data_IF_211551589219
#
_entry.id   IF_211551589219
#
_cell.length_a   1.000
_cell.length_b   1.000
_cell.length_c   1.000
_cell.angle_alpha   90.00
_cell.angle_beta   90.00
_cell.angle_gamma   90.00
#
_symmetry.space_group_name_H-M   'P 1'
#
loop_
_entity.id
_entity.type
_entity.pdbx_description
1 polymer ?
#
# COMPACT_ATOMS: atom_id res chain seq x y z
N UNK A 1 7.89 -23.74 45.24
CA UNK A 1 7.16 -23.07 44.56
C UNK A 1 7.82 -21.57 43.74
N UNK A 2 8.39 -21.84 42.96
CA UNK A 2 8.72 -20.72 41.88
C UNK A 2 9.24 -20.93 40.64
N UNK A 3 8.97 -22.13 39.92
CA UNK A 3 9.73 -22.89 38.80
C UNK A 3 8.85 -22.61 37.33
N UNK A 4 7.40 -22.71 37.97
CA UNK A 4 6.60 -22.85 36.54
C UNK A 4 5.85 -21.83 36.02
N UNK A 5 6.07 -20.50 36.53
CA UNK A 5 5.37 -19.48 35.55
C UNK A 5 6.90 -18.40 34.93
N UNK A 6 7.68 -19.17 34.80
CA UNK A 6 8.83 -18.59 33.82
C UNK A 6 8.64 -19.19 32.40
N UNK A 7 7.85 -20.37 32.42
CA UNK A 7 8.04 -20.85 31.02
C UNK A 7 6.87 -20.51 29.87
N UNK A 8 6.01 -19.47 30.67
CA UNK A 8 4.32 -19.13 30.11
C UNK A 8 4.63 -17.86 28.77
N UNK A 9 5.62 -17.26 28.65
CA UNK A 9 6.13 -16.14 27.55
C UNK A 9 7.88 -16.19 27.27
N UNK A 10 7.30 -17.07 26.19
CA UNK A 10 8.93 -17.02 25.43
C UNK A 10 8.24 -16.55 23.96
N UNK A 11 8.32 -15.15 24.34
CA UNK A 11 8.23 -13.90 23.17
C UNK A 11 9.37 -14.56 22.10
N UNK A 12 8.45 -15.02 21.25
CA UNK A 12 9.18 -15.16 19.36
C UNK A 12 9.48 -14.50 19.19
N UNK A 13 10.86 -13.27 19.35
CA UNK A 13 11.40 -12.15 18.79
C UNK A 13 11.13 -11.91 17.38
N UNK A 14 11.96 -13.42 16.62
CA UNK A 14 11.90 -12.99 15.25
C UNK A 14 9.84 -12.93 14.63
N UNK A 15 8.86 -13.71 15.26
CA UNK A 15 7.57 -12.92 15.13
C UNK A 15 7.40 -11.50 15.27
N UNK A 16 8.17 -10.92 16.47
CA UNK A 16 7.71 -9.45 17.18
C UNK A 16 8.67 -9.05 15.83
N UNK A 17 9.87 -9.06 15.24
CA UNK A 17 10.28 -8.50 14.36
C UNK A 17 9.38 -8.15 13.08
N UNK A 18 9.05 -9.79 12.31
CA UNK A 18 8.67 -9.68 11.27
C UNK A 18 7.04 -8.73 10.86
N UNK A 19 6.33 -8.87 12.66
CA UNK A 19 5.06 -8.42 12.75
C UNK A 19 4.93 -6.85 12.49
N UNK A 20 6.15 -6.39 13.24
CA UNK A 20 6.23 -5.13 13.39
C UNK A 20 7.09 -4.34 11.60
N UNK A 21 7.76 -5.02 11.28
CA UNK A 21 8.21 -4.87 9.75
C UNK A 21 6.97 -4.51 9.14
N UNK A 22 5.85 -5.59 9.22
CA UNK A 22 4.84 -5.83 8.19
C UNK A 22 3.79 -4.35 8.63
N UNK A 23 3.70 -4.45 9.92
CA UNK A 23 2.77 -2.88 10.40
C UNK A 23 3.90 -2.18 10.03
N UNK A 24 4.57 -1.53 10.04
CA UNK A 24 5.48 -0.68 9.70
C UNK A 24 5.24 -0.43 8.03
N UNK A 25 5.32 -1.17 7.11
CA UNK A 25 4.62 -1.51 5.46
C UNK A 25 3.40 -1.06 5.52
N UNK A 26 2.32 -1.24 6.31
CA UNK A 26 0.80 -0.95 6.22
C UNK A 26 0.89 1.08 7.03
N UNK A 27 1.48 0.50 7.81
CA UNK A 27 1.35 2.71 8.25
C UNK A 27 1.87 3.10 7.50
N UNK A 28 3.29 2.90 6.43
CA UNK A 28 3.78 3.72 5.55
C UNK A 28 3.15 3.86 4.01
N UNK A 29 2.89 2.43 3.67
CA UNK A 29 2.35 2.48 2.21
C UNK A 29 0.76 2.38 2.43
N UNK A 30 0.01 2.53 3.44
CA UNK A 30 -1.26 2.16 2.96
C UNK A 30 -1.69 3.61 3.51
N UNK A 31 -0.84 4.49 4.40
CA UNK A 31 -1.18 5.96 4.94
C UNK A 31 -0.74 6.95 3.54
N UNK A 32 0.00 6.30 2.81
CA UNK A 32 0.93 6.89 1.33
C UNK A 32 -0.70 7.25 -0.13
N UNK A 33 -1.55 5.65 0.23
CA UNK A 33 -2.12 5.15 -0.95
C UNK A 33 -3.62 6.23 -0.41
N UNK A 34 -4.13 6.35 1.26
CA UNK A 34 -5.21 7.04 1.66
C UNK A 34 -4.72 8.32 1.32
N UNK A 35 -3.80 9.15 1.69
CA UNK A 35 -3.98 10.52 1.10
C UNK A 35 -3.94 10.75 -0.65
N UNK A 36 -3.15 9.88 -1.13
CA UNK A 36 -3.39 10.30 -2.45
C UNK A 36 -4.24 10.43 -3.06
N UNK A 37 -5.22 9.14 -2.56
CA UNK A 37 -6.51 8.72 -3.38
C UNK A 37 -7.62 9.15 -3.35
N UNK A 38 -7.81 10.41 -2.10
CA UNK A 38 -8.49 11.19 -1.70
C UNK A 38 -8.16 12.48 -2.60
N UNK A 39 -6.75 13.03 -2.76
CA UNK A 39 -6.53 13.79 -3.70
C UNK A 39 -7.24 13.75 -4.67
N UNK A 40 -6.79 12.45 -5.75
CA UNK A 40 -6.94 11.80 -6.99
C UNK A 40 -8.95 11.79 -7.35
N UNK A 41 -8.81 11.56 -6.20
CA UNK A 41 -10.49 11.93 -6.22
C UNK A 41 -11.18 12.59 -6.39
N UNK A 42 -11.02 14.02 -5.28
CA UNK A 42 -11.30 15.58 -5.98
C UNK A 42 -10.53 16.03 -6.83
N UNK A 43 -9.55 15.63 -7.45
CA UNK A 43 -8.84 16.35 -8.58
C UNK A 43 -10.08 16.24 -9.95
N UNK A 44 -10.38 15.22 -9.94
CA UNK A 44 -11.36 14.93 -10.93
C UNK A 44 -12.11 16.10 -11.35
N UNK A 45 -12.55 16.57 -10.71
CA UNK A 45 -13.39 17.75 -10.48
C UNK A 45 -12.99 19.24 -10.05
N UNK A 46 -11.12 19.18 -9.45
CA UNK A 46 -10.83 20.79 -9.67
C UNK A 46 -9.43 20.42 -10.08
N UNK A 47 -9.35 21.79 -10.84
CA UNK A 47 -8.01 21.87 -11.13
C UNK A 47 -7.04 22.00 -9.86
N UNK A 48 -7.05 23.29 -8.53
CA UNK A 48 -6.75 22.94 -7.90
C UNK A 48 -6.38 21.58 -7.20
N UNK A 49 -7.32 20.59 -7.40
CA UNK A 49 -6.78 19.26 -6.47
C UNK A 49 -6.03 18.42 -7.37
N UNK A 50 -6.07 18.61 -8.82
CA UNK A 50 -5.29 17.89 -9.67
C UNK A 50 -3.86 18.22 -9.49
N UNK A 51 -3.41 19.79 -9.72
CA UNK A 51 -2.07 20.11 -9.22
C UNK A 51 -1.73 19.39 -7.95
N UNK A 52 -2.35 19.37 -6.89
CA UNK A 52 -2.35 19.18 -5.89
C UNK A 52 -1.82 17.39 -5.20
N UNK A 53 -2.38 16.57 -6.07
CA UNK A 53 -2.73 15.22 -5.95
C UNK A 53 -0.94 15.41 -7.47
N UNK A 54 -0.66 15.68 -7.95
CA UNK A 54 0.62 15.56 -9.18
C UNK A 54 1.58 16.28 -8.00
N UNK A 55 1.55 16.86 -7.28
CA UNK A 55 2.54 17.34 -6.97
C UNK A 55 2.42 16.33 -5.50
N UNK A 56 1.47 16.00 -4.40
CA UNK A 56 1.90 14.74 -3.81
C UNK A 56 2.29 13.34 -4.25
N UNK A 57 1.66 13.07 -5.15
CA UNK A 57 2.39 11.89 -5.83
C UNK A 57 3.92 11.75 -5.84
N UNK A 58 4.73 12.57 -5.95
CA UNK A 58 6.20 12.91 -5.97
C UNK A 58 6.40 12.15 -4.83
N UNK A 59 6.16 12.84 -3.79
CA UNK A 59 6.27 11.88 -2.33
C UNK A 59 5.58 11.00 -2.20
N UNK A 60 4.57 10.40 -2.41
CA UNK A 60 3.81 9.21 -1.89
C UNK A 60 4.14 7.90 -3.00
N UNK A 61 4.59 7.94 -3.78
CA UNK A 61 4.76 6.92 -4.41
C UNK A 61 6.18 6.40 -4.12
N UNK A 62 7.35 7.15 -3.72
CA UNK A 62 8.17 6.51 -3.14
C UNK A 62 7.96 5.78 -1.58
N UNK A 63 7.33 6.26 -0.95
CA UNK A 63 6.66 5.89 0.42
C UNK A 63 5.64 4.66 0.19
N UNK A 64 4.69 4.27 -0.84
CA UNK A 64 4.00 3.16 -1.56
C UNK A 64 4.83 2.09 -1.87
N UNK A 65 6.37 2.32 -2.37
CA UNK A 65 7.03 1.27 -2.77
C UNK A 65 7.96 1.01 -1.50
N UNK A 66 8.53 1.88 -0.67
CA UNK A 66 8.47 1.83 0.75
C UNK A 66 7.73 0.75 1.46
N UNK A 67 6.40 1.22 1.69
CA UNK A 67 5.54 0.15 2.08
C UNK A 67 5.65 -0.95 1.88
N UNK A 68 5.66 -1.29 0.63
CA UNK A 68 5.09 -2.41 -0.15
C UNK A 68 6.29 -3.53 0.10
N UNK A 69 7.48 -3.06 0.07
CA UNK A 69 8.70 -3.75 0.41
C UNK A 69 8.75 -4.57 1.55
N UNK A 70 8.58 -3.43 2.58
CA UNK A 70 8.30 -4.18 4.33
C UNK A 70 7.40 -5.12 4.23
N UNK A 71 6.40 -4.31 4.09
CA UNK A 71 5.14 -5.34 4.01
C UNK A 71 5.76 -6.69 3.68
N UNK A 72 6.46 -6.77 2.30
CA UNK A 72 6.57 -8.09 1.81
C UNK A 72 7.53 -8.72 2.83
N UNK A 73 8.49 -8.07 2.98
CA UNK A 73 9.63 -8.57 4.39
C UNK A 73 8.92 -8.74 5.42
N UNK A 74 8.23 -7.79 5.96
CA UNK A 74 7.60 -7.96 7.40
C UNK A 74 6.33 -9.68 7.39
N UNK A 75 6.11 -9.72 5.95
CA UNK A 75 5.28 -10.92 5.85
C UNK A 75 5.71 -12.03 5.65
N UNK A 76 7.25 -12.10 5.43
CA UNK A 76 7.98 -13.19 5.15
C UNK A 76 8.37 -13.70 6.24
N UNK A 77 8.94 -13.39 7.05
CA UNK A 77 9.58 -13.34 8.47
C UNK A 77 8.33 -13.60 9.05
N UNK A 78 6.75 -12.87 9.26
CA UNK A 78 6.33 -13.09 10.08
C UNK A 78 5.50 -14.68 9.99
N UNK A 79 5.08 -15.08 8.37
CA UNK A 79 4.60 -15.83 7.89
C UNK A 79 5.76 -17.30 7.50
N UNK A 80 6.95 -17.15 8.46
CA UNK A 80 7.60 -18.45 8.21
C UNK A 80 7.92 -19.50 8.05
N UNK A 81 6.87 -19.93 9.35
CA UNK A 81 6.34 -21.08 9.89
C UNK A 81 5.06 -21.73 9.17
N UNK A 82 3.99 -20.77 8.54
CA UNK A 82 3.34 -21.04 8.35
C UNK A 82 2.98 -21.32 6.75
N UNK A 83 2.33 -22.57 6.89
CA UNK A 83 2.26 -23.15 4.88
C UNK A 83 1.21 -21.75 4.09
N UNK A 84 2.17 -21.58 2.83
CA UNK A 84 2.22 -20.87 2.13
C UNK A 84 0.35 -21.15 1.49
N UNK A 85 -0.81 -20.90 2.10
CA UNK A 85 -2.38 -21.43 1.88
C UNK A 85 -3.11 -19.96 2.88
N UNK A 86 -4.12 -19.96 2.24
CA UNK A 86 -5.15 -19.15 3.54
C UNK A 86 -4.70 -17.85 2.99
N UNK A 87 -4.45 -17.62 3.92
CA UNK A 87 -4.43 -15.45 4.02
C UNK A 87 -2.75 -15.60 3.96
N UNK A 88 -1.85 -16.03 4.29
CA UNK A 88 -0.47 -16.00 3.68
C UNK A 88 -0.76 -15.99 1.89
N UNK A 89 -1.12 -16.73 1.68
CA UNK A 89 -1.15 -16.83 0.16
C UNK A 89 -2.00 -15.56 -0.39
N UNK A 90 -3.19 -15.37 0.01
CA UNK A 90 -4.09 -14.13 -0.16
C UNK A 90 -3.13 -12.77 -0.23
N UNK A 91 -2.43 -12.51 0.99
CA UNK A 91 -1.29 -11.60 1.32
C UNK A 91 -0.47 -11.33 -0.15
N UNK A 92 0.28 -13.08 -0.32
CA UNK A 92 1.20 -12.57 -1.51
C UNK A 92 0.50 -12.21 -3.04
N UNK A 93 -0.74 -12.86 -3.18
CA UNK A 93 -1.42 -12.37 -4.39
C UNK A 93 -1.83 -10.74 -4.38
N UNK A 94 -2.32 -10.17 -3.05
CA UNK A 94 -2.81 -8.64 -3.11
C UNK A 94 -1.48 -7.99 -3.39
N UNK A 95 -0.42 -8.32 -2.80
CA UNK A 95 0.84 -7.44 -2.81
C UNK A 95 1.78 -7.42 -4.32
N UNK A 96 1.39 -8.91 -5.02
CA UNK A 96 1.44 -8.66 -6.37
C UNK A 96 0.46 -7.83 -7.26
N UNK A 97 -0.76 -8.03 -6.94
CA UNK A 97 -1.69 -7.06 -7.85
C UNK A 97 -1.54 -5.87 -7.22
N UNK A 98 -1.00 -5.01 -6.12
CA UNK A 98 -0.25 -3.74 -5.69
C UNK A 98 1.02 -3.53 -6.81
N UNK A 99 1.96 -4.48 -6.43
CA UNK A 99 3.10 -3.95 -7.36
C UNK A 99 2.81 -3.69 -9.18
N UNK A 100 1.67 -4.58 -9.26
CA UNK A 100 1.50 -4.66 -11.00
C UNK A 100 0.49 -3.26 -11.52
N UNK A 101 0.27 -3.06 -10.45
CA UNK A 101 -0.55 -1.30 -10.07
C UNK A 101 0.25 -0.12 -9.99
N UNK A 102 0.44 -0.58 -9.11
CA UNK A 102 2.30 0.65 -8.68
C UNK A 102 2.99 0.66 -9.74
N UNK A 103 3.38 -0.61 -10.86
CA UNK A 103 4.30 -0.34 -11.82
C UNK A 103 3.39 0.57 -12.73
N UNK A 104 2.04 0.21 -13.55
CA UNK A 104 1.06 0.97 -13.97
C UNK A 104 0.57 2.25 -13.75
N UNK A 105 1.00 2.99 -12.31
CA UNK A 105 0.56 4.27 -12.29
C UNK A 105 2.52 4.94 -12.26
N UNK A 106 3.31 3.93 -11.68
CA UNK A 106 4.98 5.05 -11.89
C UNK A 106 5.60 5.39 -13.15
N UNK A 107 4.94 4.54 -14.00
CA UNK A 107 5.57 4.05 -15.67
C UNK A 107 4.29 4.64 -16.86
N UNK A 108 3.20 4.96 -16.79
CA UNK A 108 2.40 5.42 -17.54
C UNK A 108 1.73 6.30 -17.07
N UNK A 109 0.95 6.54 -15.98
CA UNK A 109 0.19 7.47 -15.13
C UNK A 109 1.16 8.76 -14.67
N UNK A 110 2.44 8.47 -14.22
CA UNK A 110 3.52 9.06 -13.41
C UNK A 110 4.40 10.10 -14.97
N UNK A 111 4.07 9.70 -15.98
CA UNK A 111 5.33 10.43 -17.22
C UNK A 111 4.15 11.09 -18.06
N UNK A 112 3.02 10.89 -18.08
CA UNK A 112 2.20 11.66 -18.59
C UNK A 112 1.58 12.69 -17.67
N UNK A 113 1.69 12.70 -16.51
CA UNK A 113 1.23 13.97 -15.67
C UNK A 113 2.21 15.03 -15.78
N UNK A 114 3.65 14.33 -15.50
CA UNK A 114 5.04 15.72 -15.64
C UNK A 114 5.03 15.51 -17.16
N UNK A 115 5.05 14.88 -18.07
CA UNK A 115 4.91 15.72 -19.41
C UNK A 115 3.50 16.97 -19.69
N UNK A 116 2.95 16.74 -19.00
CA UNK A 116 1.92 18.19 -18.38
C UNK A 116 2.36 19.53 -17.53
N UNK A 117 2.59 18.81 -16.42
CA UNK A 117 3.02 19.54 -15.82
C UNK A 117 4.31 20.47 -16.59
N UNK A 118 4.99 20.20 -17.67
CA UNK A 118 6.25 21.08 -18.00
C UNK A 118 5.57 21.36 -19.20
N UNK A 119 4.42 21.09 -19.86
CA UNK A 119 3.83 22.00 -20.71
C UNK A 119 2.75 22.86 -20.24
N UNK A 120 3.12 23.86 -18.80
CA UNK A 120 1.80 24.08 -18.38
C UNK A 120 0.71 23.82 -17.92
N UNK A 121 0.42 22.84 -18.15
CA UNK A 121 -1.02 22.17 -18.45
C UNK A 121 -1.33 21.56 -17.12
N UNK A 122 -0.25 22.02 -15.53
CA UNK A 122 -1.19 21.02 -14.58
C UNK A 122 -2.23 21.57 -13.64
N UNK A 123 -3.17 22.53 -14.23
CA UNK A 123 -4.34 23.10 -13.52
C UNK A 123 -5.19 22.53 -14.77
N UNK A 124 -4.91 21.61 -15.74
CA UNK A 124 -6.54 21.43 -16.91
C UNK A 124 -6.79 20.26 -15.81
N UNK A 125 -7.96 20.16 -16.29
CA UNK A 125 -8.62 18.90 -15.42
C UNK A 125 -8.16 17.28 -17.12
N UNK A 126 -7.40 16.36 -16.34
CA UNK A 126 -7.57 15.33 -17.05
C UNK A 126 -8.06 14.72 -17.96
N UNK A 127 -8.24 14.55 -19.30
CA UNK A 127 -8.94 13.26 -19.90
C UNK A 127 -9.33 12.55 -19.26
N UNK A 128 -11.07 12.54 -19.42
CA UNK A 128 -11.83 11.36 -19.08
C UNK A 128 -11.40 10.13 -19.19
N UNK A 129 -10.77 9.68 -20.04
CA UNK A 129 -10.05 8.33 -20.46
C UNK A 129 -9.00 7.77 -19.23
N UNK A 130 -8.33 8.92 -19.25
CA UNK A 130 -7.33 9.07 -18.25
C UNK A 130 -7.63 9.17 -16.66
N UNK A 131 -8.38 9.90 -16.48
CA UNK A 131 -9.16 9.70 -15.01
C UNK A 131 -10.25 8.67 -14.99
N UNK A 132 -10.51 7.92 -15.93
CA UNK A 132 -10.68 6.57 -15.80
C UNK A 132 -9.98 5.57 -15.43
N UNK A 133 -8.76 5.29 -15.86
CA UNK A 133 -7.87 4.28 -15.85
C UNK A 133 -6.95 5.13 -14.15
N UNK A 134 -7.08 6.19 -13.99
CA UNK A 134 -6.19 6.54 -12.53
C UNK A 134 -7.75 6.03 -11.51
N UNK A 135 -8.77 5.98 -11.92
CA UNK A 135 -9.40 6.18 -10.31
C UNK A 135 -9.64 4.55 -10.37
N UNK A 136 -9.84 3.42 -11.32
CA UNK A 136 -9.61 2.17 -11.54
C UNK A 136 -8.45 1.46 -10.31
N UNK A 137 -7.02 2.49 -10.95
CA UNK A 137 -5.95 1.95 -9.85
C UNK A 137 -6.33 2.61 -8.82
N UNK A 138 -6.55 3.11 -8.07
CA UNK A 138 -6.68 4.16 -7.12
C UNK A 138 -7.56 2.83 -6.32
N UNK A 139 -8.78 2.54 -6.73
CA UNK A 139 -9.27 1.97 -6.21
C UNK A 139 -9.31 0.59 -5.57
N UNK A 140 -8.30 0.52 -6.87
CA UNK A 140 -7.70 -1.33 -6.62
C UNK A 140 -6.71 -0.97 -5.80
N UNK A 141 -6.05 -0.25 -5.56
CA UNK A 141 -4.93 0.36 -4.52
C UNK A 141 -5.54 0.00 -2.87
N UNK A 142 -6.37 0.79 -2.71
CA UNK A 142 -7.23 1.33 -1.77
C UNK A 142 -7.77 -0.40 -1.09
N UNK A 143 -8.87 -0.90 -1.96
CA UNK A 143 -8.85 -2.26 -1.17
C UNK A 143 -8.11 -3.20 -1.02
N UNK A 144 -6.91 -3.30 -1.73
CA UNK A 144 -5.72 -3.99 -1.91
C UNK A 144 -5.12 -3.85 -0.47
N UNK A 145 -5.04 -2.91 -0.56
CA UNK A 145 -4.45 -2.16 1.20
C UNK A 145 -4.86 -2.44 2.09
N UNK A 146 -6.44 -1.81 2.52
CA UNK A 146 -7.02 -2.04 3.11
C UNK A 146 -7.65 -3.25 3.89
N UNK A 147 -7.69 -4.39 2.71
CA UNK A 147 -8.05 -5.66 2.32
C UNK A 147 -7.31 -6.49 3.08
N UNK A 148 -5.66 -6.08 2.28
CA UNK A 148 -4.66 -6.88 3.34
C UNK A 148 -4.51 -6.48 4.84
N UNK A 149 -4.37 -5.21 5.27
CA UNK A 149 -4.56 -5.28 7.06
C UNK A 149 -5.64 -5.54 7.22
N UNK A 150 -6.86 -5.85 6.90
CA UNK A 150 -8.37 -6.47 7.25
C UNK A 150 -7.72 -7.74 7.45
N UNK A 151 -7.22 -8.47 6.54
CA UNK A 151 -6.91 -9.93 6.64
C UNK A 151 -5.76 -10.35 7.87
N UNK A 152 -4.89 -9.21 7.61
CA UNK A 152 -3.37 -9.55 8.90
C UNK A 152 -4.13 -9.36 10.33
N UNK A 153 -5.61 -8.54 10.70
CA UNK A 153 -6.38 -8.95 12.17
C UNK A 153 -7.14 -9.77 11.93
N UNK A 154 -7.88 -10.30 11.09
CA UNK A 154 -8.24 -11.31 10.93
C UNK A 154 -7.12 -13.15 11.70
N UNK A 155 -6.16 -12.88 10.66
CA UNK A 155 -4.81 -13.88 10.83
C UNK A 155 -4.99 -13.58 12.49
N UNK A 156 -4.22 -12.88 13.01
CA UNK A 156 -3.41 -12.45 14.32
C UNK A 156 -4.93 -13.11 15.45
N UNK A 157 -5.93 -12.66 15.20
CA UNK A 157 -6.92 -13.15 16.20
C UNK A 157 -7.20 -15.17 16.13
N UNK A 158 -7.02 -15.15 15.14
CA UNK A 158 -7.52 -16.59 14.86
C UNK A 158 -6.04 -17.79 14.43
N UNK A 159 -4.97 -17.17 15.06
CA UNK A 159 -4.05 -17.87 15.50
C UNK A 159 -3.87 -18.71 16.81
#
# INVERSE_FOLDING_TARGET
MNSINLFIYSINFIDVIGLFILLAGFVIGLGAVTVIDIHGFLGRKSSYWTEATTRTHKVTKPMIWVGIMLAIIGGLIFYREQSFSGIPFIHAVIAFVLIVNGYFLSFKVSPFLLKREKEGRSGELLPASWQKKIMVGLIMSDIGWWGGLLLLVVYILNR
#
